data_IF_289012490407
#
_entry.id   IF_289012490407
#
_cell.length_a   1.000
_cell.length_b   1.000
_cell.length_c   1.000
_cell.angle_alpha   90.00
_cell.angle_beta   90.00
_cell.angle_gamma   90.00
#
_symmetry.space_group_name_H-M   'P 1'
#
loop_
_entity.id
_entity.type
_entity.pdbx_description
1 polymer ?
#
# COMPACT_ATOMS: atom_id res chain seq x y z
N UNK A 1 25.14 26.48 -3.84
CA UNK A 1 26.30 26.20 -3.46
C UNK A 1 27.07 27.47 -2.63
N UNK A 2 27.23 26.68 -1.21
CA UNK A 2 28.42 27.69 -0.64
C UNK A 2 29.41 27.07 -1.02
N UNK A 3 30.11 28.65 -1.30
CA UNK A 3 31.34 29.29 -1.60
C UNK A 3 32.78 28.94 -0.91
N UNK A 4 32.83 27.83 0.24
CA UNK A 4 33.66 27.92 1.22
C UNK A 4 33.36 26.19 0.47
N UNK A 5 34.52 25.73 0.64
CA UNK A 5 35.47 24.12 -0.15
C UNK A 5 34.91 23.31 1.48
N UNK A 6 33.91 23.46 1.71
CA UNK A 6 33.01 22.33 3.30
C UNK A 6 32.44 21.62 2.52
N UNK A 7 32.90 20.54 2.95
CA UNK A 7 31.81 19.20 2.80
C UNK A 7 31.01 19.25 3.64
N UNK A 8 30.02 19.20 2.78
CA UNK A 8 28.37 19.08 3.24
C UNK A 8 27.86 17.47 2.76
N UNK A 9 26.80 17.13 3.57
CA UNK A 9 25.53 16.14 3.22
C UNK A 9 24.63 16.73 2.58
N UNK A 10 24.27 15.15 1.92
CA UNK A 10 23.00 15.47 1.18
C UNK A 10 21.67 15.02 1.64
N UNK A 11 22.32 15.30 2.91
CA UNK A 11 20.47 14.75 3.57
C UNK A 11 20.32 12.67 3.91
N UNK A 12 18.66 12.90 3.69
CA UNK A 12 18.53 11.60 3.97
C UNK A 12 18.27 11.01 2.61
N UNK A 13 18.92 9.78 2.27
CA UNK A 13 18.83 8.93 0.94
C UNK A 13 19.86 9.68 0.28
N UNK A 14 21.22 10.22 1.20
CA UNK A 14 22.03 11.06 -0.16
C UNK A 14 23.68 10.34 -0.26
N UNK A 15 23.32 8.91 -0.03
CA UNK A 15 24.83 7.62 -0.71
C UNK A 15 24.04 7.71 -2.06
N UNK A 16 22.73 7.18 -2.23
CA UNK A 16 21.99 6.49 -3.56
C UNK A 16 21.30 8.18 -4.48
N UNK A 17 21.39 9.26 -4.27
CA UNK A 17 21.49 10.38 -4.23
C UNK A 17 22.97 10.81 -5.20
N UNK A 18 23.87 10.53 -4.13
CA UNK A 18 25.42 10.65 -5.03
C UNK A 18 25.56 9.66 -5.96
N UNK A 19 24.92 8.18 -6.34
CA UNK A 19 24.96 7.56 -7.83
C UNK A 19 24.68 7.98 -8.39
N UNK A 20 23.44 8.67 -8.36
CA UNK A 20 22.25 8.99 -9.15
C UNK A 20 22.90 10.11 -10.40
N UNK A 21 23.78 11.29 -9.36
CA UNK A 21 24.14 12.63 -9.74
C UNK A 21 25.32 12.07 -10.66
N UNK A 22 26.15 10.73 -10.03
CA UNK A 22 27.60 10.32 -10.47
C UNK A 22 27.12 10.16 -11.62
N UNK A 23 26.06 8.84 -11.66
CA UNK A 23 25.62 8.17 -13.18
C UNK A 23 25.37 9.19 -14.21
N UNK A 24 24.09 10.50 -13.81
CA UNK A 24 23.94 11.35 -14.27
C UNK A 24 25.29 12.01 -15.32
N UNK A 25 26.07 12.46 -14.39
CA UNK A 25 27.57 13.42 -15.48
C UNK A 25 28.24 12.47 -15.80
N UNK A 26 28.59 10.91 -15.68
CA UNK A 26 29.38 9.74 -16.31
C UNK A 26 28.46 9.40 -17.60
N UNK A 27 27.36 9.67 -17.70
CA UNK A 27 26.38 9.31 -18.70
C UNK A 27 26.39 7.73 -18.89
N UNK A 28 26.50 6.94 -17.81
CA UNK A 28 26.48 5.36 -17.45
C UNK A 28 25.32 4.89 -18.02
N UNK A 29 25.71 3.67 -18.57
CA UNK A 29 24.19 3.08 -19.79
C UNK A 29 23.25 2.37 -18.57
N UNK A 30 23.66 2.48 -17.09
CA UNK A 30 22.88 2.35 -16.12
C UNK A 30 23.34 2.71 -14.32
N UNK A 31 22.42 2.89 -13.74
CA UNK A 31 22.79 2.92 -12.31
C UNK A 31 22.64 1.31 -11.02
N UNK A 32 23.11 1.02 -10.68
CA UNK A 32 22.84 -0.13 -9.53
C UNK A 32 22.80 0.61 -8.14
N UNK A 33 21.29 0.23 -7.56
CA UNK A 33 21.88 0.26 -6.34
C UNK A 33 21.23 -0.62 -5.53
N UNK A 34 22.50 -1.33 -4.32
CA UNK A 34 22.79 -2.04 -3.76
C UNK A 34 21.86 -1.95 -2.46
N UNK A 35 20.87 -3.00 -2.17
CA UNK A 35 20.53 -3.45 -0.68
C UNK A 35 20.23 -4.78 -0.06
N UNK A 36 19.70 -4.73 0.70
CA UNK A 36 19.30 -5.73 1.68
C UNK A 36 17.93 -6.48 1.14
N UNK A 37 17.21 -5.88 0.21
CA UNK A 37 15.72 -6.91 -0.34
C UNK A 37 16.33 -7.19 -1.69
N UNK A 38 15.41 -8.19 -2.34
CA UNK A 38 15.72 -8.85 -3.42
C UNK A 38 14.64 -8.07 -4.55
N UNK A 39 14.97 -6.83 -4.77
CA UNK A 39 14.21 -5.97 -5.34
C UNK A 39 12.98 -5.44 -4.83
N UNK A 40 12.70 -4.66 -5.61
CA UNK A 40 11.21 -4.15 -5.07
C UNK A 40 9.96 -4.94 -5.01
N UNK A 41 9.19 -4.99 -3.85
CA UNK A 41 8.50 -6.51 -3.67
C UNK A 41 6.67 -5.69 -3.97
N UNK A 42 6.20 -6.38 -4.28
CA UNK A 42 4.91 -6.31 -4.69
C UNK A 42 3.86 -5.72 -3.61
N UNK A 43 4.28 -6.38 -2.13
CA UNK A 43 3.76 -5.74 -0.46
C UNK A 43 5.13 -5.94 -0.03
N UNK A 44 5.08 -5.49 1.27
CA UNK A 44 6.27 -5.76 1.82
C UNK A 44 5.64 -7.42 2.83
N UNK A 45 7.48 -7.95 2.50
CA UNK A 45 7.09 -9.24 2.70
C UNK A 45 7.49 -9.83 3.90
N UNK A 46 7.45 -8.77 4.56
CA UNK A 46 7.50 -8.94 6.54
C UNK A 46 5.76 -9.24 6.74
N UNK A 47 5.00 -8.73 6.03
CA UNK A 47 3.74 -8.61 5.89
C UNK A 47 2.88 -9.54 5.15
N UNK A 48 3.85 -9.47 3.88
CA UNK A 48 3.01 -10.83 3.21
C UNK A 48 3.82 -11.70 1.89
N UNK A 49 3.80 -12.85 2.76
CA UNK A 49 4.77 -14.01 2.50
C UNK A 49 4.77 -14.22 0.88
N UNK A 50 3.60 -14.23 0.25
CA UNK A 50 3.28 -14.37 -1.38
C UNK A 50 3.99 -13.55 -1.93
N UNK A 51 4.73 -12.30 -1.40
CA UNK A 51 4.99 -11.15 -2.04
C UNK A 51 6.56 -11.63 -3.15
N UNK A 52 6.19 -10.72 -4.24
CA UNK A 52 7.32 -10.98 -5.33
C UNK A 52 7.95 -10.26 -5.72
N UNK A 53 8.88 -10.02 -6.27
CA UNK A 53 9.91 -9.26 -7.00
C UNK A 53 9.23 -8.78 -7.70
N UNK A 54 8.48 -7.37 -8.26
CA UNK A 54 8.85 -6.76 -9.90
C UNK A 54 9.89 -6.13 -10.37
N UNK A 55 9.78 -7.39 -11.22
CA UNK A 55 10.98 -7.30 -12.37
C UNK A 55 11.38 -5.88 -13.16
N UNK A 56 9.97 -5.61 -13.45
CA UNK A 56 10.42 -4.46 -13.75
C UNK A 56 8.98 -2.71 -13.73
N UNK A 57 9.76 -2.19 -13.78
CA UNK A 57 8.66 -0.83 -13.54
C UNK A 57 9.29 0.35 -14.03
N UNK A 58 8.18 1.54 -14.23
CA UNK A 58 8.42 2.97 -14.53
C UNK A 58 8.89 3.41 -13.49
N UNK A 59 9.27 5.06 -13.57
CA UNK A 59 10.34 5.92 -12.81
C UNK A 59 8.45 6.64 -11.77
N UNK A 60 7.69 6.47 -12.38
CA UNK A 60 6.12 7.05 -12.02
C UNK A 60 5.63 6.22 -11.28
N UNK A 61 6.01 4.53 -11.60
CA UNK A 61 5.64 3.97 -10.28
C UNK A 61 5.81 3.35 -9.24
N UNK A 62 7.46 3.69 -9.32
CA UNK A 62 8.64 3.97 -8.67
C UNK A 62 8.21 5.17 -7.26
N UNK A 63 8.14 6.07 -7.53
CA UNK A 63 7.47 7.53 -6.97
C UNK A 63 6.63 7.32 -6.08
N UNK A 64 5.48 7.08 -7.18
CA UNK A 64 4.34 6.36 -6.16
C UNK A 64 4.02 5.39 -5.30
N UNK A 65 5.09 4.33 -5.45
CA UNK A 65 5.13 3.63 -4.17
C UNK A 65 6.04 3.73 -2.99
N UNK A 66 6.99 4.17 -3.55
CA UNK A 66 8.11 5.46 -2.48
C UNK A 66 6.94 6.72 -1.48
N UNK A 67 6.18 6.95 -1.97
CA UNK A 67 5.50 8.12 -1.29
C UNK A 67 4.32 7.77 -0.39
N UNK A 68 4.05 6.22 -0.29
CA UNK A 68 3.18 5.41 -0.07
C UNK A 68 3.59 3.93 1.05
N UNK A 69 4.84 4.46 1.11
CA UNK A 69 5.61 3.68 2.39
C UNK A 69 6.47 2.41 2.11
N UNK A 70 6.69 2.24 0.70
CA UNK A 70 7.58 1.40 0.55
C UNK A 70 9.14 1.80 0.27
N UNK A 71 9.52 0.89 1.42
CA UNK A 71 11.10 1.30 1.46
C UNK A 71 11.57 1.27 0.06
N UNK A 72 12.19 2.35 -0.60
CA UNK A 72 12.55 1.66 -2.04
C UNK A 72 13.36 3.86 -2.20
N UNK A 73 13.94 3.51 -3.32
CA UNK A 73 14.42 4.94 -3.92
C UNK A 73 13.67 6.23 -3.96
N UNK A 74 13.79 7.53 -2.97
CA UNK A 74 13.26 8.79 -3.18
C UNK A 74 12.89 8.90 -4.50
N UNK A 75 12.07 10.00 -4.91
CA UNK A 75 12.21 10.62 -6.43
C UNK A 75 13.32 12.19 -6.33
N UNK A 76 13.71 12.41 -5.35
CA UNK A 76 14.89 13.19 -5.14
C UNK A 76 16.12 12.69 -5.59
N UNK A 77 16.23 11.42 -5.40
CA UNK A 77 17.14 10.67 -5.80
C UNK A 77 17.31 10.09 -6.91
N UNK A 78 15.99 9.70 -8.01
CA UNK A 78 16.08 9.74 -9.39
C UNK A 78 16.19 10.99 -10.40
N UNK A 79 15.96 11.75 -9.70
CA UNK A 79 15.63 13.05 -10.98
C UNK A 79 16.74 13.30 -11.77
N UNK A 80 18.07 13.16 -11.15
CA UNK A 80 19.26 12.89 -12.26
C UNK A 80 19.45 11.96 -13.33
N UNK A 81 18.69 10.73 -12.84
CA UNK A 81 18.73 9.51 -14.00
C UNK A 81 17.72 9.87 -15.12
N UNK A 82 16.42 10.53 -14.43
CA UNK A 82 15.31 10.72 -15.28
C UNK A 82 14.92 11.43 -16.55
N UNK A 83 16.06 12.33 -16.05
CA UNK A 83 16.45 13.35 -16.90
C UNK A 83 17.27 12.66 -17.88
N UNK A 84 17.87 12.17 -18.01
CA UNK A 84 18.31 11.31 -18.92
C UNK A 84 18.04 9.85 -19.48
N UNK A 85 16.98 9.75 -18.97
CA UNK A 85 16.69 8.18 -19.16
C UNK A 85 17.59 6.80 -18.60
N UNK A 86 18.22 7.12 -17.96
CA UNK A 86 19.44 6.20 -17.18
C UNK A 86 18.54 5.03 -16.44
N UNK A 87 18.68 3.88 -16.82
CA UNK A 87 18.07 2.99 -16.22
C UNK A 87 18.51 2.56 -14.74
N UNK A 88 17.57 2.41 -13.70
CA UNK A 88 18.20 2.04 -12.19
C UNK A 88 17.85 0.54 -11.93
N UNK A 89 18.97 -0.28 -11.13
CA UNK A 89 18.73 -1.33 -10.25
C UNK A 89 18.44 -1.77 -9.62
N UNK A 90 17.63 -2.24 -8.75
CA UNK A 90 17.83 -2.73 -7.58
C UNK A 90 17.81 -4.01 -7.27
N UNK A 91 19.17 -4.33 -6.53
CA UNK A 91 19.99 -5.62 -6.09
C UNK A 91 20.00 -5.48 -5.06
N UNK A 92 20.37 -7.19 -4.37
CA UNK A 92 20.60 -7.27 -3.06
C UNK A 92 21.87 -7.78 -3.08
N UNK A 93 22.42 -7.14 -2.14
CA UNK A 93 24.17 -7.30 -1.49
C UNK A 93 23.99 -8.26 -1.21
N UNK A 94 23.37 -8.81 -0.44
CA UNK A 94 23.31 -10.51 0.36
C UNK A 94 22.65 -11.42 -0.28
N UNK A 95 22.11 -11.34 -1.81
CA UNK A 95 21.64 -12.47 -2.81
C UNK A 95 22.32 -11.83 -3.94
N UNK A 96 23.05 -12.00 -4.57
CA UNK A 96 23.54 -11.23 -6.02
C UNK A 96 22.89 -11.96 -7.49
N UNK A 97 22.18 -13.18 -6.25
CA UNK A 97 21.67 -13.93 -7.74
C UNK A 97 19.93 -13.83 -7.84
N UNK A 98 19.96 -13.01 -6.83
CA UNK A 98 18.13 -12.72 -6.97
C UNK A 98 17.37 -12.02 -7.68
N UNK A 99 16.56 -12.09 -8.42
CA UNK A 99 15.61 -11.01 -9.56
C UNK A 99 16.07 -10.15 -8.84
N UNK A 100 16.31 -8.79 -9.76
CA UNK A 100 16.46 -7.75 -10.15
C UNK A 100 14.83 -6.58 -10.15
N UNK A 101 14.63 -5.35 -9.43
CA UNK A 101 14.00 -4.59 -10.40
C UNK A 101 15.00 -3.64 -11.34
N UNK A 102 14.24 -3.56 -12.34
CA UNK A 102 14.65 -2.31 -13.04
C UNK A 102 13.72 -1.19 -13.53
N UNK A 103 14.29 -0.31 -13.14
CA UNK A 103 13.26 1.19 -12.88
C UNK A 103 13.65 1.57 -14.45
N UNK A 104 12.59 2.52 -15.51
CA UNK A 104 12.98 2.52 -16.60
C UNK A 104 11.80 3.52 -17.36
N UNK A 105 12.15 4.36 -18.06
CA UNK A 105 10.91 4.74 -19.07
C UNK A 105 9.90 4.11 -19.70
N UNK A 106 10.30 3.53 -19.92
CA UNK A 106 9.57 2.14 -20.68
C UNK A 106 8.06 1.82 -20.27
N UNK A 107 7.44 1.95 -21.14
CA UNK A 107 5.93 1.42 -21.01
C UNK A 107 5.81 -0.14 -20.23
N UNK A 108 5.76 -0.87 -19.56
CA UNK A 108 5.63 -2.30 -19.32
C UNK A 108 3.95 -3.07 -19.44
N UNK A 109 3.66 -3.42 -20.84
CA UNK A 109 2.32 -4.09 -20.61
C UNK A 109 2.53 -5.52 -19.90
N UNK A 110 0.79 -5.87 -19.63
CA UNK A 110 0.69 -7.05 -18.76
C UNK A 110 -0.02 -7.20 -17.31
N UNK A 111 0.51 -6.06 -16.74
CA UNK A 111 -0.20 -5.97 -15.06
C UNK A 111 -0.43 -4.65 -14.52
N UNK A 112 -1.95 -4.47 -14.29
CA UNK A 112 -2.43 -3.15 -14.24
C UNK A 112 -1.64 -2.64 -12.90
N UNK A 113 -1.64 -3.39 -11.33
CA UNK A 113 -1.50 -2.66 -10.21
C UNK A 113 0.26 -3.48 -10.50
N UNK A 114 0.98 -3.08 -9.73
CA UNK A 114 2.44 -3.12 -9.60
C UNK A 114 2.64 -3.52 -8.08
N UNK A 115 2.02 -2.90 -7.36
CA UNK A 115 2.24 -2.78 -5.96
C UNK A 115 1.24 -2.78 -5.08
N UNK A 116 1.66 -3.11 -3.69
CA UNK A 116 0.34 -2.38 -2.64
C UNK A 116 1.40 -2.31 -1.64
N UNK A 117 1.16 -0.72 -1.07
CA UNK A 117 1.94 -0.22 -0.35
C UNK A 117 0.61 0.33 0.96
N UNK A 118 1.41 0.54 2.28
CA UNK A 118 0.75 0.77 3.70
C UNK A 118 1.69 2.09 4.02
N UNK A 119 0.80 3.15 4.94
CA UNK A 119 1.31 3.51 5.99
C UNK A 119 0.40 3.65 7.03
N UNK A 120 1.29 3.19 8.56
CA UNK A 120 0.90 2.81 9.40
C UNK A 120 0.67 4.07 10.31
N UNK A 121 0.27 4.13 11.28
CA UNK A 121 0.18 5.17 12.89
C UNK A 121 0.07 6.91 12.01
N UNK A 122 -1.42 6.51 11.37
CA UNK A 122 -1.68 7.88 11.24
C UNK A 122 -3.22 7.94 11.76
N UNK A 123 -3.69 9.34 11.69
CA UNK A 123 -4.81 10.08 12.79
C UNK A 123 -5.54 10.56 11.63
N UNK A 124 -6.77 10.36 11.25
CA UNK A 124 -7.61 10.71 10.58
C UNK A 124 -8.40 11.99 10.98
N UNK A 125 -8.41 12.93 10.62
CA UNK A 125 -8.97 14.07 11.10
C UNK A 125 -10.33 14.60 9.72
N UNK A 126 -11.33 14.98 10.19
CA UNK A 126 -12.12 15.66 9.31
C UNK A 126 -12.41 16.90 10.26
N UNK A 127 -12.81 17.85 9.54
CA UNK A 127 -13.26 19.47 9.40
C UNK A 127 -14.68 19.23 8.53
N UNK A 128 -15.42 19.78 9.26
CA UNK A 128 -16.68 20.25 8.23
C UNK A 128 -17.46 21.16 8.60
N UNK A 129 -18.53 21.80 7.99
CA UNK A 129 -19.17 23.17 8.18
C UNK A 129 -19.78 23.71 7.18
N UNK A 130 -20.86 24.76 7.04
CA UNK A 130 -21.53 24.88 6.26
C UNK A 130 -21.37 26.45 5.90
N UNK A 131 -20.53 26.95 6.56
CA UNK A 131 -19.80 27.98 6.39
C UNK A 131 -18.31 28.22 5.66
N UNK A 132 -18.16 26.56 5.32
CA UNK A 132 -17.39 26.33 4.14
C UNK A 132 -17.83 26.60 2.69
N UNK A 133 -18.83 26.34 2.14
CA UNK A 133 -19.65 26.23 1.42
C UNK A 133 -19.51 27.41 0.28
N UNK A 134 -18.31 26.81 -0.72
CA UNK A 134 -18.42 28.50 -1.90
C UNK A 134 -17.66 29.76 -1.22
N UNK A 135 -16.60 29.16 0.11
CA UNK A 135 -16.15 30.20 0.57
C UNK A 135 -14.73 30.35 -0.05
N UNK A 136 -14.15 30.49 -1.07
CA UNK A 136 -12.67 30.58 -1.20
C UNK A 136 -11.46 30.80 0.25
N UNK A 137 -10.50 29.64 0.27
CA UNK A 137 -9.30 29.82 1.27
C UNK A 137 -9.94 28.84 3.05
N UNK A 138 -11.00 28.50 2.56
CA UNK A 138 -10.60 27.42 3.90
C UNK A 138 -9.89 26.70 3.69
N UNK A 139 -9.27 25.68 2.69
CA UNK A 139 -8.47 24.70 2.60
C UNK A 139 -7.15 25.23 2.40
N UNK A 140 -6.65 26.80 1.70
CA UNK A 140 -5.60 27.74 1.86
C UNK A 140 -5.18 27.55 3.51
N UNK A 141 -6.26 28.31 4.42
CA UNK A 141 -6.35 28.29 5.78
C UNK A 141 -5.36 27.25 6.36
N UNK A 142 -6.52 25.79 6.21
CA UNK A 142 -6.21 24.65 6.76
C UNK A 142 -4.57 24.72 6.68
N UNK A 143 -4.07 24.30 5.63
CA UNK A 143 -3.10 24.05 4.46
C UNK A 143 -1.74 24.91 5.26
N UNK A 144 -2.07 26.19 5.22
CA UNK A 144 -0.90 27.28 6.78
C UNK A 144 -0.86 26.35 7.20
N UNK A 145 -1.78 26.85 8.09
CA UNK A 145 -1.51 26.35 9.69
C UNK A 145 -1.06 25.16 10.27
N UNK A 146 -1.36 23.50 9.38
CA UNK A 146 -0.75 22.82 9.10
C UNK A 146 0.72 22.77 9.11
N UNK A 147 1.06 23.66 7.49
CA UNK A 147 2.86 23.61 7.54
C UNK A 147 3.68 24.56 8.43
N UNK A 148 2.85 25.40 9.08
CA UNK A 148 3.41 26.54 9.90
C UNK A 148 3.80 26.14 11.49
N UNK A 149 2.93 24.98 11.31
CA UNK A 149 3.31 23.93 13.06
C UNK A 149 3.51 22.43 12.55
N UNK A 150 4.30 22.33 11.07
CA UNK A 150 5.56 21.68 10.55
C UNK A 150 4.87 19.90 10.12
N UNK A 151 3.42 20.21 10.16
CA UNK A 151 2.57 18.73 10.06
C UNK A 151 2.43 18.44 8.63
N UNK A 152 3.14 17.63 7.98
CA UNK A 152 2.89 17.32 6.82
C UNK A 152 1.32 16.37 6.24
N UNK A 153 0.95 16.58 5.24
CA UNK A 153 -0.39 15.82 4.73
C UNK A 153 -0.33 15.03 4.53
N UNK A 154 -0.73 13.52 4.48
CA UNK A 154 0.06 11.99 3.74
C UNK A 154 -1.30 11.62 3.18
N UNK A 155 -2.33 12.02 3.39
CA UNK A 155 -3.54 11.93 2.23
C UNK A 155 -4.65 12.90 2.53
N UNK A 156 -4.91 13.32 1.11
CA UNK A 156 -6.68 14.02 1.42
C UNK A 156 -7.06 13.93 0.68
N UNK A 157 -9.02 14.53 1.01
CA UNK A 157 -10.14 13.93 0.30
C UNK A 157 -11.52 14.77 1.00
N UNK A 158 -11.59 15.18 0.08
CA UNK A 158 -13.14 16.26 -0.07
C UNK A 158 -14.11 15.77 -0.89
N UNK A 159 -15.26 16.03 -0.20
CA UNK A 159 -16.24 15.98 -0.79
C UNK A 159 -16.84 17.04 -1.93
N UNK A 160 -17.75 16.55 -2.93
CA UNK A 160 -17.75 17.69 -3.85
C UNK A 160 -18.37 18.82 -3.47
N UNK A 161 -19.52 18.71 -2.34
CA UNK A 161 -20.09 19.50 -1.77
C UNK A 161 -19.37 20.98 -1.08
N UNK A 162 -17.81 20.76 -1.23
CA UNK A 162 -17.22 21.74 0.05
C UNK A 162 -17.19 21.97 1.59
N UNK A 163 -18.19 21.27 1.83
CA UNK A 163 -18.62 21.07 3.13
C UNK A 163 -17.65 20.51 4.03
N UNK A 164 -16.61 19.64 3.78
CA UNK A 164 -15.81 18.44 4.68
C UNK A 164 -14.63 18.65 3.91
N UNK A 165 -13.20 18.68 4.57
CA UNK A 165 -12.46 18.12 4.37
C UNK A 165 -11.68 17.27 5.07
N UNK A 166 -11.58 16.12 4.68
CA UNK A 166 -10.99 15.04 5.25
C UNK A 166 -9.56 14.57 5.10
N UNK A 167 -8.50 14.73 5.89
CA UNK A 167 -6.83 14.47 5.80
C UNK A 167 -6.74 13.44 6.70
N UNK A 168 -5.24 12.69 6.35
CA UNK A 168 -4.42 11.92 7.17
C UNK A 168 -3.38 12.81 7.59
N UNK A 169 -2.57 12.30 8.70
CA UNK A 169 -1.39 13.04 9.61
C UNK A 169 -0.43 11.98 9.76
N UNK A 170 0.77 12.10 10.73
CA UNK A 170 1.35 11.23 11.06
C UNK A 170 0.73 11.33 12.70
N UNK A 171 0.85 9.94 13.55
CA UNK A 171 0.03 10.04 14.76
C UNK A 171 0.42 10.43 15.37
N UNK A 172 2.25 11.27 15.46
CA UNK A 172 3.23 11.94 16.29
C UNK A 172 2.14 13.58 17.03
N UNK A 173 1.46 13.51 15.94
CA UNK A 173 1.04 14.67 15.51
C UNK A 173 -0.24 15.36 16.33
N UNK A 174 -0.85 14.04 16.50
CA UNK A 174 -2.67 13.58 17.03
C UNK A 174 -2.51 14.71 17.97
N UNK A 175 -2.16 14.69 19.15
CA UNK A 175 -1.99 15.82 20.74
C UNK A 175 -2.18 16.89 20.25
N UNK A 176 -1.65 17.62 19.61
CA UNK A 176 -1.80 19.01 18.92
C UNK A 176 -2.28 19.59 17.87
N UNK A 177 -3.13 18.36 16.70
CA UNK A 177 -3.75 18.75 16.06
C UNK A 177 -4.82 19.43 16.04
N UNK A 178 -5.69 19.52 17.15
CA UNK A 178 -7.36 20.02 17.63
C UNK A 178 -6.86 21.70 17.81
N UNK A 179 -5.77 21.85 18.54
CA UNK A 179 -5.22 22.90 18.89
C UNK A 179 -4.86 23.92 17.82
N UNK A 180 -4.11 23.58 17.43
CA UNK A 180 -3.53 24.21 15.86
C UNK A 180 -4.78 24.28 14.79
N UNK A 181 -5.70 23.65 14.68
CA UNK A 181 -7.26 24.28 14.21
C UNK A 181 -7.69 24.81 14.41
N UNK A 182 -7.99 24.80 15.68
CA UNK A 182 -9.18 25.63 16.73
C UNK A 182 -8.41 27.02 16.70
N UNK A 183 -6.77 27.13 16.79
CA UNK A 183 -6.58 28.58 16.57
C UNK A 183 -6.68 29.25 15.70
N UNK A 184 -6.06 29.06 14.39
CA UNK A 184 -6.46 29.26 12.93
C UNK A 184 -8.05 29.34 12.60
N UNK A 185 -8.93 28.49 13.22
CA UNK A 185 -10.12 28.77 13.06
C UNK A 185 -11.36 29.14 14.32
N UNK A 186 -10.44 30.09 15.30
CA UNK A 186 -11.62 30.25 16.08
C UNK A 186 -12.68 30.68 16.27
N UNK A 187 -12.77 31.86 15.41
CA UNK A 187 -14.02 32.71 14.70
C UNK A 187 -14.97 31.56 14.08
N UNK A 188 -14.72 30.80 13.29
CA UNK A 188 -15.71 30.22 12.42
C UNK A 188 -16.06 29.25 13.67
N UNK A 189 -15.47 28.43 14.52
CA UNK A 189 -16.22 27.90 15.53
C UNK A 189 -17.09 28.57 16.07
N UNK A 190 -16.49 29.60 16.61
CA UNK A 190 -18.04 30.50 17.29
C UNK A 190 -19.05 31.07 16.71
N UNK A 191 -18.50 31.11 15.52
CA UNK A 191 -20.30 31.97 14.57
C UNK A 191 -21.10 30.59 14.01
N UNK A 192 -20.39 29.31 14.89
CA UNK A 192 -20.75 27.95 13.79
C UNK A 192 -20.69 27.78 12.57
N UNK A 193 -19.99 28.31 11.84
CA UNK A 193 -19.42 27.97 10.81
C UNK A 193 -18.82 26.65 10.64
N UNK A 194 -17.88 26.07 11.21
CA UNK A 194 -17.67 24.73 11.77
C UNK A 194 -18.42 24.02 12.95
N UNK A 195 -18.26 22.96 12.64
CA UNK A 195 -18.60 21.45 13.37
C UNK A 195 -17.47 21.49 14.25
N UNK A 196 -17.58 20.41 14.96
CA UNK A 196 -16.57 19.74 16.21
C UNK A 196 -15.52 18.91 14.83
N UNK A 197 -14.38 19.00 15.24
CA UNK A 197 -13.22 18.47 14.41
C UNK A 197 -13.53 16.93 14.69
N UNK A 198 -13.51 16.19 14.03
CA UNK A 198 -13.56 14.97 14.03
C UNK A 198 -11.81 14.12 13.90
N UNK A 199 -11.63 13.07 14.87
CA UNK A 199 -10.37 12.98 15.40
C UNK A 199 -10.13 11.67 15.42
N UNK A 200 -9.63 10.51 14.37
CA UNK A 200 -10.02 9.30 14.86
C UNK A 200 -8.49 9.22 14.45
N UNK A 201 -7.32 8.28 15.41
CA UNK A 201 -6.32 7.71 15.72
C UNK A 201 -6.64 6.12 15.23
N UNK A 202 -5.21 5.16 15.81
CA UNK A 202 -5.18 3.97 15.40
C UNK A 202 -5.80 3.95 13.61
N UNK A 203 -5.64 4.36 12.65
CA UNK A 203 -5.54 4.19 11.39
C UNK A 203 -4.27 3.86 10.25
N UNK A 204 -5.02 3.46 9.48
CA UNK A 204 -3.69 3.24 8.63
C UNK A 204 -3.88 3.05 6.75
N UNK A 205 -3.10 3.28 5.98
CA UNK A 205 -3.49 3.51 4.90
C UNK A 205 -3.08 2.25 4.03
N UNK A 206 -4.12 1.78 2.84
CA UNK A 206 -3.61 0.85 2.05
C UNK A 206 -3.74 1.41 0.82
N UNK A 207 -2.73 1.53 -0.03
CA UNK A 207 -2.34 2.11 -1.53
C UNK A 207 -2.39 0.50 -2.20
N UNK A 208 -2.95 0.94 -3.86
CA UNK A 208 -2.53 0.09 -4.59
C UNK A 208 -2.14 0.88 -5.66
N UNK A 209 -0.75 0.39 -6.30
CA UNK A 209 -0.29 1.24 -7.36
C UNK A 209 0.20 0.76 -8.43
N UNK A 210 -0.13 1.69 -9.69
CA UNK A 210 0.51 0.72 -11.35
C UNK A 210 -0.31 1.63 -11.47
N UNK A 211 1.01 1.94 -13.13
CA UNK A 211 0.55 2.73 -14.41
C UNK A 211 -0.27 2.48 -15.42
N UNK A 212 -0.86 1.01 -15.41
CA UNK A 212 -1.49 0.44 -15.88
C UNK A 212 -2.99 0.65 -15.82
N UNK A 213 -2.98 1.30 -14.12
CA UNK A 213 -4.33 1.28 -13.74
C UNK A 213 -5.10 2.22 -14.53
N UNK A 214 -4.45 3.31 -14.84
CA UNK A 214 -5.18 4.18 -15.68
C UNK A 214 -6.03 4.06 -17.13
N UNK A 215 -7.46 4.03 -17.11
CA UNK A 215 -8.24 3.43 -18.23
C UNK A 215 -8.22 2.21 -18.25
N UNK A 216 -7.91 1.65 -17.22
CA UNK A 216 -8.46 0.53 -16.87
C UNK A 216 -9.52 0.03 -15.96
N UNK A 217 -10.61 -0.58 -16.53
CA UNK A 217 -12.09 -0.90 -15.95
C UNK A 217 -11.90 -2.20 -14.92
N UNK A 218 -12.46 -1.56 -13.65
CA UNK A 218 -12.71 -2.54 -12.75
C UNK A 218 -11.59 -3.08 -11.66
N UNK A 219 -10.16 -2.17 -11.93
CA UNK A 219 -9.74 -2.45 -10.70
C UNK A 219 -9.83 -1.71 -9.51
N UNK A 220 -10.38 -0.67 -9.34
CA UNK A 220 -11.08 -0.03 -8.43
C UNK A 220 -12.09 -1.06 -7.75
N UNK A 221 -13.00 -1.45 -8.68
CA UNK A 221 -14.33 -2.39 -7.97
C UNK A 221 -13.10 -3.95 -7.46
N UNK A 222 -12.35 -4.31 -7.74
CA UNK A 222 -11.94 -5.32 -7.61
C UNK A 222 -11.10 -5.03 -6.59
N UNK A 223 -10.51 -4.19 -5.76
CA UNK A 223 -9.90 -3.46 -4.67
C UNK A 223 -10.79 -2.98 -3.68
N UNK A 224 -12.27 -2.92 -3.82
CA UNK A 224 -12.89 -2.43 -2.81
C UNK A 224 -13.78 -3.55 -2.69
N UNK A 225 -14.07 -4.83 -3.43
CA UNK A 225 -14.69 -6.01 -3.21
C UNK A 225 -13.17 -6.62 -2.52
N UNK A 226 -11.94 -6.67 -2.63
CA UNK A 226 -11.22 -7.42 -1.34
C UNK A 226 -11.30 -7.20 -0.35
N UNK A 227 -11.31 -5.48 -0.26
CA UNK A 227 -11.36 -4.49 1.13
C UNK A 227 -12.69 -5.66 1.74
N UNK A 228 -13.99 -5.79 1.09
CA UNK A 228 -15.28 -6.16 1.61
C UNK A 228 -14.85 -7.46 2.04
N UNK A 229 -14.47 -8.27 1.07
CA UNK A 229 -14.06 -9.68 1.60
C UNK A 229 -13.48 -10.46 2.40
N UNK A 230 -12.55 -9.33 3.04
CA UNK A 230 -11.56 -9.32 4.20
C UNK A 230 -12.25 -8.59 5.13
N UNK A 231 -13.62 -8.04 5.04
CA UNK A 231 -14.73 -7.88 6.15
C UNK A 231 -13.92 -6.35 7.05
N UNK A 232 -13.36 -5.40 6.51
CA UNK A 232 -12.63 -4.19 7.44
C UNK A 232 -13.62 -3.58 6.64
N UNK A 233 -14.18 -2.57 7.63
CA UNK A 233 -14.41 -1.11 7.10
C UNK A 233 -13.41 0.08 6.89
N UNK A 234 -13.72 0.87 5.39
CA UNK A 234 -13.33 1.77 5.27
C UNK A 234 -13.65 3.70 5.44
N UNK A 235 -12.81 3.86 6.36
CA UNK A 235 -12.78 5.01 6.73
C UNK A 235 -12.94 6.37 5.84
N UNK A 236 -11.58 6.17 4.85
CA UNK A 236 -11.89 7.38 3.80
C UNK A 236 -10.97 6.59 2.61
N UNK A 237 -11.45 7.16 1.59
CA UNK A 237 -11.13 7.03 -0.08
C UNK A 237 -10.55 7.99 -0.59
N UNK A 238 -9.02 8.02 -1.21
CA UNK A 238 -8.34 8.78 -2.16
C UNK A 238 -8.39 8.27 -3.63
N UNK A 239 -8.52 8.97 -4.38
CA UNK A 239 -7.95 8.60 -5.73
C UNK A 239 -7.68 10.01 -6.52
N UNK A 240 -6.99 10.26 -6.71
CA UNK A 240 -6.45 11.28 -8.20
C UNK A 240 -6.91 11.16 -9.35
N UNK A 241 -6.92 12.26 -10.45
CA UNK A 241 -6.85 12.44 -11.64
C UNK A 241 -5.84 11.14 -12.61
N UNK A 242 -5.09 10.97 -11.79
CA UNK A 242 -3.79 9.90 -12.51
C UNK A 242 -3.67 8.70 -12.86
N UNK A 243 -5.41 8.07 -11.74
CA UNK A 243 -5.71 6.64 -11.69
C UNK A 243 -4.78 5.97 -11.60
N UNK A 244 -3.44 6.48 -11.19
CA UNK A 244 -2.60 5.61 -10.98
C UNK A 244 -2.18 4.98 -9.80
N UNK A 245 -3.13 5.62 -8.97
CA UNK A 245 -2.51 4.92 -7.05
C UNK A 245 -4.70 5.29 -6.71
N UNK A 246 -4.74 3.97 -5.94
CA UNK A 246 -6.04 3.84 -5.47
C UNK A 246 -5.68 4.10 -3.65
N UNK A 247 -6.03 4.57 -3.07
CA UNK A 247 -6.19 4.44 -1.56
C UNK A 247 -7.25 4.42 -0.58
N UNK A 248 -7.27 3.79 0.48
CA UNK A 248 -8.52 3.87 1.83
C UNK A 248 -7.44 3.64 2.78
N UNK A 249 -8.42 4.45 3.66
CA UNK A 249 -7.60 4.42 5.25
C UNK A 249 -8.91 3.36 6.03
N UNK A 250 -8.22 2.89 6.96
CA UNK A 250 -8.82 1.30 7.49
C UNK A 250 -8.02 1.27 9.02
N UNK A 251 -9.33 1.01 9.95
CA UNK A 251 -8.45 0.37 11.15
C UNK A 251 -7.07 -0.21 11.26
N UNK A 252 -6.32 0.61 11.71
CA UNK A 252 -5.04 -0.18 11.96
C UNK A 252 -4.79 -2.00 12.27
N UNK A 253 -5.74 -2.20 13.24
CA UNK A 253 -6.07 -3.49 14.26
C UNK A 253 -6.28 -4.25 12.88
N UNK A 254 -6.98 -3.98 11.50
CA UNK A 254 -7.56 -4.86 10.32
C UNK A 254 -6.63 -4.44 9.01
N UNK A 255 -5.41 -4.04 9.51
CA UNK A 255 -4.18 -3.55 8.42
C UNK A 255 -3.65 -5.37 7.70
N UNK A 256 -3.18 -5.64 8.55
CA UNK A 256 -2.71 -7.21 8.05
C UNK A 256 -3.76 -7.98 7.12
N UNK A 257 -4.80 -8.18 7.75
CA UNK A 257 -6.20 -8.84 7.15
C UNK A 257 -6.35 -8.31 5.60
N UNK A 258 -6.66 -6.56 5.78
CA UNK A 258 -7.24 -5.84 4.23
C UNK A 258 -5.99 -6.43 2.94
N UNK A 259 -4.30 -6.03 3.85
CA UNK A 259 -3.39 -6.51 2.81
C UNK A 259 -3.41 -7.55 2.23
N UNK A 260 -3.31 -8.49 2.91
CA UNK A 260 -3.23 -10.37 2.52
C UNK A 260 -4.27 -10.44 1.41
N UNK A 261 -5.66 -9.88 1.69
CA UNK A 261 -6.95 -9.81 0.42
C UNK A 261 -6.60 -9.35 -0.84
N UNK A 262 -6.18 -8.07 -0.61
CA UNK A 262 -5.99 -7.13 -1.59
C UNK A 262 -4.62 -7.67 -2.27
N UNK A 263 -4.24 -8.19 -1.65
CA UNK A 263 -2.91 -8.79 -2.60
C UNK A 263 -3.38 -10.14 -3.08
N UNK A 264 -3.79 -11.05 -2.71
CA UNK A 264 -4.38 -12.18 -3.19
C UNK A 264 -5.01 -11.51 -4.22
N UNK A 265 -6.00 -11.09 -4.15
CA UNK A 265 -7.03 -10.13 -5.36
C UNK A 265 -6.30 -9.86 -6.66
N UNK A 266 -4.94 -9.10 -6.55
CA UNK A 266 -3.99 -8.91 -7.56
C UNK A 266 -2.94 -9.71 -8.01
N UNK A 267 -2.36 -10.62 -7.07
CA UNK A 267 -1.02 -11.17 -7.21
C UNK A 267 -0.94 -13.22 -7.50
N UNK A 268 -1.98 -12.99 -6.35
CA UNK A 268 -2.05 -14.14 -6.24
C UNK A 268 -2.93 -15.22 -7.72
N UNK A 269 -3.34 -14.41 -7.98
CA UNK A 269 -4.41 -15.19 -9.33
C UNK A 269 -5.29 -16.16 -9.26
N UNK A 270 -5.48 -16.74 -7.96
CA UNK A 270 -6.13 -17.82 -7.46
C UNK A 270 -6.35 -17.69 -6.11
N UNK A 271 -7.89 -18.51 -6.04
CA UNK A 271 -8.54 -18.13 -4.28
C UNK A 271 -7.79 -19.35 -4.11
N UNK A 272 -7.52 -19.46 -2.67
CA UNK A 272 -6.86 -21.36 -1.96
C UNK A 272 -8.32 -21.22 -1.28
N UNK A 273 -8.77 -22.59 -1.55
CA UNK A 273 -9.68 -23.33 -1.16
C UNK A 273 -9.14 -24.07 -0.14
N UNK A 274 -9.67 -24.13 1.12
CA UNK A 274 -9.24 -24.81 2.22
C UNK A 274 -10.30 -25.55 2.42
N UNK A 275 -10.28 -27.34 2.21
CA UNK A 275 -11.05 -28.17 2.77
C UNK A 275 -10.48 -29.03 4.23
N UNK A 276 -11.31 -28.63 5.18
CA UNK A 276 -11.41 -29.51 6.58
C UNK A 276 -12.00 -30.81 6.56
N UNK A 277 -11.35 -31.99 6.64
CA UNK A 277 -12.27 -32.78 7.01
C UNK A 277 -12.49 -33.63 8.59
N UNK A 278 -13.60 -33.70 8.80
CA UNK A 278 -13.66 -34.24 9.95
C UNK A 278 -14.36 -35.28 10.37
N UNK A 279 -13.65 -36.36 10.25
CA UNK A 279 -13.86 -37.83 10.56
C UNK A 279 -14.06 -38.46 9.08
N UNK A 280 -13.67 -39.20 9.01
CA UNK A 280 -13.28 -40.50 7.71
C UNK A 280 -14.35 -41.82 7.86
N UNK A 281 -15.59 -41.55 7.82
CA UNK A 281 -16.52 -42.25 8.00
C UNK A 281 -16.71 -42.56 6.27
N UNK A 282 -18.02 -43.24 6.04
CA UNK A 282 -18.28 -43.61 4.39
C UNK A 282 -19.22 -42.49 4.19
N UNK A 283 -19.36 -41.63 4.43
CA UNK A 283 -19.21 -39.90 3.52
C UNK A 283 -18.18 -38.93 3.51
N UNK A 284 -17.35 -39.47 4.97
CA UNK A 284 -16.00 -38.63 4.66
C UNK A 284 -15.39 -39.11 3.43
N UNK A 285 -14.71 -40.60 3.17
CA UNK A 285 -14.18 -41.04 2.43
C UNK A 285 -14.37 -40.92 1.41
N UNK A 286 -15.81 -41.00 0.75
CA UNK A 286 -16.88 -40.72 -0.54
C UNK A 286 -16.63 -39.53 -1.04
N UNK A 287 -16.91 -38.60 -0.43
CA UNK A 287 -16.80 -36.80 -0.79
C UNK A 287 -15.18 -36.81 -1.02
N UNK A 288 -14.39 -37.35 -0.06
CA UNK A 288 -12.72 -37.14 -0.29
C UNK A 288 -12.44 -37.56 -1.74
N UNK A 289 -12.81 -38.98 -1.93
CA UNK A 289 -12.85 -39.53 -3.13
C UNK A 289 -13.27 -38.65 -4.59
N UNK A 290 -14.87 -37.99 -4.11
CA UNK A 290 -15.22 -36.78 -5.37
C UNK A 290 -14.17 -35.98 -5.71
N UNK A 291 -13.83 -35.46 -4.49
CA UNK A 291 -12.58 -33.76 -4.42
C UNK A 291 -11.46 -33.92 -4.86
N UNK A 292 -10.89 -35.09 -4.86
CA UNK A 292 -9.60 -35.66 -5.23
C UNK A 292 -9.91 -36.41 -6.55
N UNK A 293 -11.42 -36.63 -7.29
CA UNK A 293 -11.07 -37.16 -8.73
C UNK A 293 -11.55 -35.73 -9.45
N UNK A 294 -12.26 -35.08 -8.71
CA UNK A 294 -12.52 -34.00 -9.86
C UNK A 294 -12.02 -32.80 -9.11
N UNK A 295 -10.75 -32.96 -8.92
CA UNK A 295 -9.90 -31.84 -8.31
C UNK A 295 -9.05 -30.72 -9.63
N UNK A 296 -8.98 -31.24 -10.89
CA UNK A 296 -8.14 -30.68 -12.01
C UNK A 296 -9.54 -29.57 -12.59
N UNK A 297 -10.77 -29.94 -12.89
CA UNK A 297 -11.96 -29.55 -13.07
C UNK A 297 -12.33 -28.16 -12.12
N UNK A 298 -12.28 -28.60 -10.71
CA UNK A 298 -12.63 -27.63 -9.68
C UNK A 298 -11.51 -26.41 -10.30
N UNK A 299 -10.07 -26.90 -10.11
CA UNK A 299 -9.06 -26.04 -10.37
C UNK A 299 -9.47 -25.56 -11.31
N UNK A 300 -9.77 -25.49 -12.56
CA UNK A 300 -9.56 -24.75 -14.06
C UNK A 300 -11.07 -24.26 -14.11
N UNK A 301 -12.33 -24.19 -13.10
CA UNK A 301 -13.16 -23.78 -13.33
C UNK A 301 -13.38 -23.13 -12.31
N UNK A 302 -12.72 -23.07 -11.16
CA UNK A 302 -13.02 -21.70 -9.69
C UNK A 302 -11.70 -21.13 -9.94
N UNK A 303 -10.61 -21.51 -10.55
CA UNK A 303 -9.31 -20.35 -10.87
C UNK A 303 -8.72 -20.83 -8.78
N UNK A 304 -8.47 -22.00 -8.88
CA UNK A 304 -8.43 -22.04 -7.17
C UNK A 304 -7.15 -22.43 -6.95
N UNK A 305 -6.00 -22.32 -5.73
CA UNK A 305 -4.81 -23.24 -5.94
C UNK A 305 -4.77 -23.85 -4.63
N UNK A 306 -3.54 -25.09 -4.84
CA UNK A 306 -3.35 -26.18 -4.54
C UNK A 306 -3.26 -26.34 -2.91
N UNK A 307 -3.67 -26.54 -2.07
CA UNK A 307 -3.53 -26.38 -0.63
C UNK A 307 -4.71 -27.01 0.33
N UNK A 308 -4.30 -28.49 0.38
CA UNK A 308 -4.86 -29.29 0.94
C UNK A 308 -4.29 -29.98 2.43
N UNK A 309 -5.60 -28.61 3.29
CA UNK A 309 -4.76 -28.99 4.97
C UNK A 309 -5.47 -29.98 5.50
N UNK A 310 -4.33 -31.48 5.54
CA UNK A 310 -4.88 -32.89 6.74
C UNK A 310 -6.52 -32.55 7.14
N UNK A 311 -6.71 -33.67 7.44
CA UNK A 311 -7.68 -34.62 8.37
C UNK A 311 -7.18 -34.56 9.83
N UNK A 312 -8.84 -34.36 10.82
CA UNK A 312 -8.12 -34.79 11.56
C UNK A 312 -9.39 -36.13 12.59
N UNK A 313 -8.43 -36.93 12.71
CA UNK A 313 -9.24 -38.08 13.28
C UNK A 313 -9.61 -38.56 14.60
N UNK A 314 -10.91 -37.79 15.34
CA UNK A 314 -11.48 -38.10 16.17
C UNK A 314 -11.17 -39.75 16.44
N UNK A 315 -10.20 -40.61 17.40
CA UNK A 315 -10.50 -41.51 18.15
C UNK A 315 -11.38 -41.37 19.24
N UNK A 316 -12.49 -41.92 19.03
CA UNK A 316 -13.67 -41.62 20.42
C UNK A 316 -12.58 -43.41 20.92
N UNK A 317 -12.36 -42.83 21.97
CA UNK A 317 -12.12 -44.22 23.04
C UNK A 317 -13.07 -44.57 23.48
N UNK A 318 -13.60 -45.79 22.82
CA UNK A 318 -14.42 -46.85 23.59
C UNK A 318 -13.77 -48.13 23.27
N UNK A 319 -13.14 -48.53 24.06
CA UNK A 319 -13.09 -49.91 24.86
C UNK A 319 -11.81 -50.78 24.64
N UNK A 320 -11.30 -51.12 25.82
CA UNK A 320 -10.23 -51.79 26.13
C UNK A 320 -10.04 -53.22 25.55
N UNK A 321 -9.11 -53.63 24.67
CA UNK A 321 -8.15 -54.94 25.08
C UNK A 321 -6.91 -54.92 24.17
N UNK A 322 -5.90 -54.99 24.98
CA UNK A 322 -5.27 -56.22 24.73
C UNK A 322 -3.90 -55.82 23.68
N UNK A 323 -2.66 -55.96 24.07
CA UNK A 323 -1.49 -56.26 23.51
C UNK A 323 -0.24 -55.93 22.33
N UNK A 324 0.58 -55.67 22.68
CA UNK A 324 2.17 -55.39 21.99
C UNK A 324 1.94 -54.60 20.74
#
# INVERSE_FOLDING_TARGET
MSSDSIATNLGRNGSDYSASIMGSLAEAESVSIWTDTDGIMTADPNQIESAKTIEQMSYDEAIELAYFGAEVIHEKTMSPLIDKDIPIYIRNTFNPESKVTKISSALIEGQSVKGITTIENITLVNIEGSGMIGVPGTAKRLFSCLSDAGISVILLTQASSEHSICFAIDEEFSDKIEDVIKDEFSVDFSIGNLQEIEIQNNASIIAVVGSGMTGTKGIAAQFFRAITESEVNVMAIAQGSSEKNISVVVNKDDLHRAVQFVHNAFFTGKTKLIIGLVGLGNVGKEFYRQVDTQKDNIYKDFNVEKNFCGYVKFITYDTYRHYF
#
